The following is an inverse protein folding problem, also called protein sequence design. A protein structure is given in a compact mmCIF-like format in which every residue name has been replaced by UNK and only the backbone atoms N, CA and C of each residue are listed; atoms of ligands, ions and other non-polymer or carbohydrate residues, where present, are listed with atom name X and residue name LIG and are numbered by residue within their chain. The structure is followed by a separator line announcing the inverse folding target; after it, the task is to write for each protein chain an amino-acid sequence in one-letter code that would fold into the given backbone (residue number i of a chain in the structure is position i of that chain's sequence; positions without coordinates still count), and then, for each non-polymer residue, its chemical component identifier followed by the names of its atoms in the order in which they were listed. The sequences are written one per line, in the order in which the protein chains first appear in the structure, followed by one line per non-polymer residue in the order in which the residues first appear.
data_IF_041978712257
#
_entry.id   IF_041978712257
#
_cell.length_a   1.000
_cell.length_b   1.000
_cell.length_c   1.000
_cell.angle_alpha   90.00
_cell.angle_beta   90.00
_cell.angle_gamma   90.00
#
_symmetry.space_group_name_H-M   'P 1'
#
loop_
_entity.id
_entity.type
_entity.pdbx_description
1 polymer ?
#
# COMPACT_ATOMS: atom_id res chain seq x y z
N UNK A 1 11.12 18.91 27.84
CA UNK A 1 11.22 17.14 27.97
C UNK A 1 9.86 16.97 27.69
N UNK A 2 9.79 15.93 26.92
CA UNK A 2 8.22 15.56 26.65
C UNK A 2 8.83 14.09 26.86
N UNK A 3 8.18 13.26 28.29
CA UNK A 3 8.50 11.72 28.11
C UNK A 3 7.40 11.32 26.87
N UNK A 4 8.54 10.88 26.26
CA UNK A 4 7.62 9.73 24.88
C UNK A 4 6.98 8.41 25.76
N UNK A 5 6.02 8.29 25.72
CA UNK A 5 4.69 7.36 26.53
C UNK A 5 4.84 6.26 25.52
N UNK A 6 6.27 5.51 25.20
CA UNK A 6 5.93 4.45 24.89
C UNK A 6 5.04 3.42 25.62
N UNK A 7 4.22 3.00 24.67
CA UNK A 7 3.22 1.80 24.69
C UNK A 7 3.87 0.67 25.36
N UNK A 8 4.19 0.07 26.32
CA UNK A 8 4.33 -1.08 27.17
C UNK A 8 4.39 -2.19 26.45
N UNK A 9 4.97 -3.12 25.69
CA UNK A 9 4.68 -4.40 25.35
C UNK A 9 3.39 -5.30 26.19
N UNK A 10 3.45 -4.78 27.39
CA UNK A 10 2.13 -5.32 28.10
C UNK A 10 0.66 -4.89 28.12
N UNK A 11 0.90 -4.01 27.01
CA UNK A 11 -0.61 -3.79 26.83
C UNK A 11 -1.47 -4.25 25.42
N UNK A 12 0.02 -4.92 24.69
CA UNK A 12 -0.29 -5.55 23.52
C UNK A 12 -1.33 -6.87 23.38
N UNK A 13 -1.96 -6.92 24.48
CA UNK A 13 -2.93 -7.97 25.21
C UNK A 13 -4.39 -7.56 25.62
N UNK A 14 -4.68 -5.84 25.67
CA UNK A 14 -5.56 -5.09 26.09
C UNK A 14 -5.88 -4.40 24.82
N UNK A 15 -7.28 -4.58 24.31
CA UNK A 15 -8.04 -3.83 23.21
C UNK A 15 -7.55 -2.15 23.07
N UNK A 16 -7.02 -1.65 22.23
CA UNK A 16 -6.42 -0.41 21.78
C UNK A 16 -7.61 0.53 21.89
N UNK A 17 -8.86 -0.15 23.05
CA UNK A 17 -10.04 0.78 22.86
C UNK A 17 -10.13 2.10 23.89
N UNK A 18 -9.64 1.70 24.61
CA UNK A 18 -9.40 2.41 26.02
C UNK A 18 -8.10 3.53 25.84
N UNK A 19 -7.68 3.32 24.75
CA UNK A 19 -6.20 4.85 24.13
C UNK A 19 -7.21 5.75 23.47
N UNK A 20 -7.25 6.87 24.05
CA UNK A 20 -7.45 8.18 23.07
C UNK A 20 -6.60 8.64 21.76
N UNK A 21 -6.77 8.92 21.14
CA UNK A 21 -6.06 9.39 20.17
C UNK A 21 -6.12 11.00 19.81
N UNK A 22 -5.35 12.28 20.06
CA UNK A 22 -5.49 13.09 19.77
C UNK A 22 -6.99 13.73 19.14
N UNK A 23 -7.24 15.07 19.19
CA UNK A 23 -8.05 16.13 18.59
C UNK A 23 -7.77 15.59 16.83
N UNK A 24 -8.75 15.29 16.44
CA UNK A 24 -8.86 15.48 14.35
C UNK A 24 -8.36 16.84 13.99
N UNK A 25 -7.63 17.18 13.16
CA UNK A 25 -6.96 18.67 13.10
C UNK A 25 -8.04 19.15 11.88
N UNK A 26 -8.53 20.54 12.01
CA UNK A 26 -9.08 21.09 11.15
C UNK A 26 -9.13 20.92 9.46
N UNK A 27 -8.05 20.56 9.32
CA UNK A 27 -7.33 20.32 7.92
C UNK A 27 -7.68 18.50 7.29
N UNK A 28 -8.03 17.82 7.97
CA UNK A 28 -8.64 16.90 7.67
C UNK A 28 -10.38 16.44 7.13
N UNK A 29 -9.86 16.71 5.89
CA UNK A 29 -10.84 17.11 5.43
C UNK A 29 -11.33 16.49 4.01
N UNK A 30 -11.87 15.24 4.25
CA UNK A 30 -12.65 14.27 2.82
C UNK A 30 -13.18 14.78 1.57
N UNK A 31 -13.27 15.20 0.52
CA UNK A 31 -14.05 15.22 -0.41
C UNK A 31 -15.48 14.75 -0.45
N UNK A 32 -16.29 15.24 -0.80
CA UNK A 32 -17.58 14.39 -1.18
C UNK A 32 -17.68 13.36 -2.30
N UNK A 33 -18.79 12.72 -2.72
CA UNK A 33 -18.89 12.15 -3.72
C UNK A 33 -19.41 12.81 -4.63
N UNK A 34 -18.73 12.69 -6.15
CA UNK A 34 -19.46 13.46 -7.17
C UNK A 34 -20.60 12.32 -8.37
N UNK A 35 -20.90 12.70 -9.34
CA UNK A 35 -20.84 12.40 -10.18
C UNK A 35 -20.52 11.05 -10.78
N UNK A 36 -19.22 11.43 -11.05
CA UNK A 36 -17.88 10.42 -11.59
C UNK A 36 -17.96 9.79 -10.95
N UNK A 37 -17.65 9.89 -9.48
CA UNK A 37 -17.37 8.90 -8.11
C UNK A 37 -18.61 7.49 -8.53
N UNK A 38 -20.03 8.00 -8.71
CA UNK A 38 -20.63 6.76 -9.11
C UNK A 38 -20.61 6.12 -9.60
N UNK A 39 -20.25 6.72 -11.19
CA UNK A 39 -20.06 6.20 -12.51
C UNK A 39 -18.92 4.81 -11.97
N UNK A 40 -17.71 5.47 -11.68
CA UNK A 40 -16.85 4.24 -10.97
C UNK A 40 -17.38 3.19 -10.05
N UNK A 41 -18.03 3.28 -9.33
CA UNK A 41 -18.39 2.82 -8.05
C UNK A 41 -19.23 1.63 -8.92
N UNK A 42 -20.18 2.05 -10.13
CA UNK A 42 -21.29 1.38 -11.16
C UNK A 42 -20.42 0.06 -11.31
N UNK A 43 -19.29 0.63 -12.14
CA UNK A 43 -18.34 -0.41 -12.86
C UNK A 43 -17.73 -1.67 -11.90
N UNK A 44 -17.10 -1.23 -10.85
CA UNK A 44 -16.06 -1.99 -9.79
C UNK A 44 -17.93 -2.75 -9.34
N UNK A 45 -18.98 -2.91 -9.22
CA UNK A 45 -20.23 -2.97 -8.36
C UNK A 45 -20.35 -4.28 -9.11
N UNK A 46 -20.71 -3.57 -10.43
CA UNK A 46 -21.24 -4.83 -11.74
C UNK A 46 -19.94 -5.76 -11.71
N UNK A 47 -18.77 -5.86 -11.40
CA UNK A 47 -17.79 -7.08 -11.59
C UNK A 47 -18.18 -7.65 -10.77
N UNK A 48 -18.47 -7.42 -9.29
CA UNK A 48 -18.70 -7.68 -7.96
C UNK A 48 -16.90 -8.15 -7.49
N UNK A 49 -16.26 -6.43 -7.92
CA UNK A 49 -14.66 -6.58 -7.12
C UNK A 49 -14.96 -5.83 -6.08
N UNK A 50 -13.48 -6.53 -5.15
CA UNK A 50 -13.29 -5.64 -4.01
C UNK A 50 -12.28 -4.90 -4.27
N UNK A 51 -12.50 -3.76 -3.75
CA UNK A 51 -11.25 -2.48 -3.85
C UNK A 51 -10.84 -2.24 -2.09
N UNK A 52 -9.72 -1.80 -1.91
CA UNK A 52 -9.03 -1.43 -0.73
C UNK A 52 -9.27 0.09 -0.62
N UNK A 53 -9.56 0.89 -1.53
CA UNK A 53 -10.35 2.22 -0.91
C UNK A 53 -11.78 2.28 -0.70
N UNK A 54 -12.75 0.97 -0.87
CA UNK A 54 -13.56 0.86 0.03
C UNK A 54 -13.51 -0.31 1.09
N UNK A 55 -12.99 -1.00 1.18
CA UNK A 55 -12.37 -1.72 2.72
C UNK A 55 -11.43 -1.08 3.55
N UNK A 56 -10.64 -0.41 3.15
CA UNK A 56 -9.63 0.32 3.98
C UNK A 56 -10.15 1.53 4.48
N UNK A 57 -10.91 2.28 4.15
CA UNK A 57 -12.13 3.19 4.15
C UNK A 57 -10.78 4.66 4.11
N UNK A 58 -10.62 4.18 2.68
CA UNK A 58 -9.50 5.18 1.98
C UNK A 58 -10.13 6.75 2.33
N UNK A 59 -9.42 7.83 2.88
CA UNK A 59 -9.99 9.21 2.56
C UNK A 59 -9.60 9.78 1.59
N UNK A 60 -9.20 9.39 0.18
CA UNK A 60 -8.80 9.68 -0.86
C UNK A 60 -10.11 8.96 -2.15
N UNK A 61 -10.91 7.86 -1.61
CA UNK A 61 -12.00 7.51 -1.99
C UNK A 61 -12.47 7.88 -3.19
N UNK A 62 -12.94 9.67 -3.23
CA UNK A 62 -13.82 9.94 -3.62
C UNK A 62 -13.20 11.17 -4.68
N UNK A 63 -11.82 11.14 -4.74
CA UNK A 63 -10.94 11.66 -5.11
C UNK A 63 -10.02 11.42 -6.43
N UNK A 64 -10.08 9.97 -5.96
CA UNK A 64 -9.52 9.24 -7.13
C UNK A 64 -10.04 8.56 -7.84
N UNK A 65 -11.68 7.96 -7.41
CA UNK A 65 -12.42 7.54 -8.08
C UNK A 65 -13.63 8.56 -9.18
N UNK A 66 -12.88 9.86 -8.70
CA UNK A 66 -13.58 10.67 -9.69
C UNK A 66 -12.73 10.77 -11.23
N UNK A 67 -11.46 10.37 -10.75
CA UNK A 67 -10.33 10.46 -11.55
C UNK A 67 -10.26 9.02 -12.65
N UNK A 68 -11.51 8.26 -12.16
CA UNK A 68 -11.62 7.17 -12.40
C UNK A 68 -10.24 6.23 -12.21
N UNK A 69 -9.44 6.27 -11.26
CA UNK A 69 -8.54 5.58 -10.41
C UNK A 69 -8.63 4.67 -9.16
N UNK A 70 -8.66 3.43 -9.09
CA UNK A 70 -9.40 2.36 -8.33
C UNK A 70 -8.17 1.51 -8.33
N UNK A 71 -7.78 1.30 -6.92
CA UNK A 71 -6.71 0.27 -6.81
C UNK A 71 -7.83 -1.39 -6.58
N UNK A 72 -7.83 -2.33 -7.07
CA UNK A 72 -8.38 -3.48 -7.24
C UNK A 72 -7.33 -4.41 -6.21
N UNK A 73 -8.52 -5.04 -4.94
CA UNK A 73 -7.81 -6.00 -4.29
C UNK A 73 -8.21 -7.59 -4.73
N UNK A 74 -7.27 -8.25 -4.46
CA UNK A 74 -7.65 -9.69 -5.04
C UNK A 74 -7.11 -10.68 -3.90
N UNK A 75 -7.86 -11.44 -4.56
CA UNK A 75 -7.76 -13.14 -3.45
C UNK A 75 -8.71 -12.79 -2.34
N UNK A 76 -10.00 -11.92 -2.47
CA UNK A 76 -10.63 -12.03 -1.49
C UNK A 76 -10.66 -10.69 -1.11
N UNK A 77 -11.80 -10.66 0.01
CA UNK A 77 -11.58 -9.87 1.40
C UNK A 77 -11.67 -10.00 2.48
N UNK A 78 -11.01 -11.25 2.68
CA UNK A 78 -10.24 -12.43 4.17
C UNK A 78 -8.90 -12.15 4.45
N UNK A 79 -8.31 -11.19 4.97
CA UNK A 79 -6.78 -11.21 5.71
C UNK A 79 -6.49 -12.15 6.33
N UNK A 80 -5.42 -13.29 6.46
CA UNK A 80 -4.97 -13.84 6.74
C UNK A 80 -4.34 -13.17 8.39
N UNK A 81 -3.45 -12.13 8.00
CA UNK A 81 -2.61 -11.01 9.27
C UNK A 81 -4.07 -10.27 9.73
N UNK A 82 -3.63 -9.62 10.78
CA UNK A 82 -4.14 -8.56 11.57
C UNK A 82 -3.11 -7.61 11.78
N UNK A 83 -2.62 -6.68 11.04
CA UNK A 83 -1.99 -5.69 10.90
C UNK A 83 -2.95 -4.57 11.80
N UNK A 84 -2.09 -3.71 13.11
CA UNK A 84 -3.06 -3.29 13.97
C UNK A 84 -3.44 -1.67 13.47
N UNK A 85 -3.38 -1.25 12.12
CA UNK A 85 -3.46 -0.36 11.61
C UNK A 85 -4.79 -0.59 10.27
N UNK A 86 -5.08 -1.87 10.02
CA UNK A 86 -5.66 -2.26 8.97
C UNK A 86 -6.61 -2.45 9.33
N UNK A 87 -7.99 -1.79 8.61
CA UNK A 87 -9.38 -1.89 8.35
C UNK A 87 -9.71 -3.34 7.81
N UNK A 88 -9.27 -4.24 6.77
CA UNK A 88 -9.78 -5.41 6.51
C UNK A 88 -9.49 -6.64 7.30
N UNK A 89 -10.72 -6.77 7.11
CA UNK A 89 -11.46 -8.02 7.48
C UNK A 89 -10.31 -9.58 7.97
N UNK A 90 -10.49 -9.54 8.90
CA UNK A 90 -9.34 -11.05 9.39
C UNK A 90 -10.17 -12.23 9.71
N UNK A 91 -9.81 -13.18 9.22
CA UNK A 91 -9.80 -14.76 9.54
C UNK A 91 -9.51 -15.57 8.61
N UNK A 92 -10.34 -16.66 8.24
CA UNK A 92 -10.01 -17.51 7.28
C UNK A 92 -10.54 -17.48 6.44
N UNK A 93 -10.30 -17.29 4.69
CA UNK A 93 -10.43 -16.65 3.44
C UNK A 93 -11.22 -17.73 2.92
N UNK A 94 -11.64 -17.10 2.12
CA UNK A 94 -12.74 -17.89 1.41
C UNK A 94 -12.34 -18.93 -0.04
N UNK A 95 -12.08 -19.97 -0.54
CA UNK A 95 -11.41 -20.56 -1.44
C UNK A 95 -11.42 -18.98 -3.05
N UNK A 96 -10.28 -19.31 -3.57
CA UNK A 96 -9.86 -18.38 -4.55
C UNK A 96 -10.90 -18.12 -5.61
N UNK A 97 -11.55 -17.03 -6.25
CA UNK A 97 -12.52 -17.18 -7.39
C UNK A 97 -11.53 -17.16 -8.60
N UNK A 98 -11.55 -18.33 -9.21
CA UNK A 98 -11.09 -18.34 -10.57
C UNK A 98 -11.44 -17.51 -11.66
N UNK A 99 -12.74 -17.09 -11.50
CA UNK A 99 -12.69 -15.88 -12.59
C UNK A 99 -12.74 -14.00 -12.39
N UNK A 100 -12.07 -14.16 -11.19
CA UNK A 100 -11.53 -13.08 -11.08
C UNK A 100 -10.32 -11.86 -11.79
N UNK A 101 -9.46 -12.57 -12.09
CA UNK A 101 -8.68 -12.09 -12.97
C UNK A 101 -9.27 -11.61 -14.42
N UNK A 102 -10.55 -12.48 -14.75
CA UNK A 102 -11.44 -11.96 -15.82
C UNK A 102 -11.56 -10.87 -15.76
N UNK A 103 -12.55 -10.84 -14.64
CA UNK A 103 -13.27 -9.83 -14.12
C UNK A 103 -12.54 -8.31 -13.62
N UNK A 104 -11.67 -8.55 -13.11
CA UNK A 104 -10.35 -7.26 -12.83
C UNK A 104 -10.00 -6.35 -14.38
N UNK A 105 -9.79 -7.67 -15.38
CA UNK A 105 -9.07 -7.02 -16.64
C UNK A 105 -10.78 -6.27 -17.58
N UNK A 106 -11.91 -7.03 -17.43
CA UNK A 106 -12.96 -6.18 -18.23
C UNK A 106 -13.10 -5.01 -17.16
N UNK A 107 -12.95 -4.35 -15.87
CA UNK A 107 -13.23 -3.48 -15.27
C UNK A 107 -12.10 -2.36 -15.29
N UNK A 108 -10.83 -2.77 -15.43
CA UNK A 108 -9.57 -2.15 -15.94
C UNK A 108 -10.10 -1.23 -17.63
N UNK A 109 -10.62 -2.25 -18.04
CA UNK A 109 -11.13 -1.71 -19.94
C UNK A 109 -11.78 -1.17 -19.74
N UNK A 110 -13.28 -1.15 -19.04
CA UNK A 110 -14.68 0.10 -18.84
C UNK A 110 -14.01 0.87 -18.40
N UNK A 111 -13.05 0.86 -17.64
CA UNK A 111 -12.28 2.50 -16.60
C UNK A 111 -12.08 2.93 -17.91
N UNK A 112 -11.50 2.38 -18.82
CA UNK A 112 -10.41 3.14 -20.20
C UNK A 112 -8.69 3.45 -19.01
N UNK A 113 -8.35 2.40 -17.87
CA UNK A 113 -7.33 2.85 -16.94
C UNK A 113 -5.71 3.03 -18.29
N UNK A 114 -5.26 3.93 -18.04
CA UNK A 114 -3.69 3.86 -18.56
C UNK A 114 -2.69 3.66 -17.29
N UNK A 115 -3.11 3.16 -16.10
CA UNK A 115 -2.18 3.07 -15.24
C UNK A 115 -3.33 2.04 -13.89
N UNK A 116 -2.90 0.85 -13.81
CA UNK A 116 -3.44 0.44 -12.69
C UNK A 116 -2.83 -0.68 -11.35
N UNK A 117 -3.16 -0.01 -10.08
CA UNK A 117 -2.74 -0.40 -9.26
C UNK A 117 -3.42 -2.08 -8.85
N UNK A 118 -2.99 -3.31 -8.38
CA UNK A 118 -3.73 -4.39 -8.19
C UNK A 118 -2.95 -4.61 -6.55
N UNK A 119 -4.04 -4.94 -5.82
CA UNK A 119 -3.24 -5.51 -4.69
C UNK A 119 -3.74 -6.13 -3.95
N UNK A 120 -3.40 -7.03 -3.01
CA UNK A 120 -4.11 -8.16 -2.28
C UNK A 120 -4.16 -7.79 -0.78
N UNK A 121 -5.21 -8.75 -0.06
CA UNK A 121 -5.38 -9.85 1.01
C UNK A 121 -3.74 -10.23 1.15
N UNK A 122 -3.48 -10.69 2.68
CA UNK A 122 -2.59 -11.60 2.92
C UNK A 122 -3.08 -13.10 2.81
N UNK A 123 -2.72 -14.24 1.81
CA UNK A 123 -3.41 -15.72 2.01
C UNK A 123 -1.90 -16.26 2.41
N UNK A 124 -1.96 -16.35 3.75
CA UNK A 124 -0.89 -17.58 3.97
C UNK A 124 -1.47 -18.98 4.11
N UNK A 125 -2.17 -19.01 3.76
CA UNK A 125 -3.38 -20.31 3.80
C UNK A 125 -2.61 -20.65 2.36
N UNK A 126 -2.51 -20.40 1.03
CA UNK A 126 -1.84 -20.39 0.04
C UNK A 126 -0.47 -20.89 -0.04
N UNK A 127 -0.25 -22.02 -0.79
CA UNK A 127 1.45 -22.44 -0.93
C UNK A 127 2.29 -21.22 -1.32
N UNK A 128 1.93 -21.01 -2.54
CA UNK A 128 2.58 -19.55 -3.43
C UNK A 128 2.11 -17.92 -2.58
N UNK A 129 1.43 -17.92 -1.53
CA UNK A 129 0.85 -16.72 -0.90
C UNK A 129 -0.14 -15.86 -2.18
N UNK A 130 -0.67 -16.53 -3.08
CA UNK A 130 -1.23 -16.21 -4.07
C UNK A 130 -0.50 -15.15 -5.24
N UNK A 131 0.72 -15.62 -4.88
CA UNK A 131 1.66 -15.11 -6.71
C UNK A 131 1.14 -15.24 -7.27
N UNK A 132 0.47 -16.33 -7.94
CA UNK A 132 0.38 -17.03 -8.99
C UNK A 132 -1.02 -16.76 -9.81
N UNK A 133 -2.08 -16.08 -8.41
CA UNK A 133 -3.24 -15.28 -9.24
C UNK A 133 -2.82 -13.88 -9.45
N UNK A 134 -1.63 -13.14 -8.59
CA UNK A 134 -1.20 -12.26 -9.01
C UNK A 134 -0.97 -11.96 -11.08
N UNK A 135 0.12 -13.23 -10.98
CA UNK A 135 0.51 -13.37 -12.65
C UNK A 135 -1.08 -13.27 -13.59
N UNK A 136 -1.78 -14.34 -13.07
CA UNK A 136 -3.24 -14.81 -13.74
C UNK A 136 -3.97 -13.03 -13.86
N UNK A 137 -3.69 -12.22 -13.29
CA UNK A 137 -4.30 -11.05 -13.34
C UNK A 137 -3.88 -10.13 -13.88
N UNK A 138 -2.15 -9.91 -13.57
CA UNK A 138 -1.82 -9.07 -15.08
C UNK A 138 -1.89 -9.66 -16.47
N UNK A 139 -1.52 -11.41 -16.48
CA UNK A 139 -1.93 -11.54 -17.84
C UNK A 139 -3.31 -11.36 -18.71
N UNK A 140 -4.15 -11.08 -17.86
CA UNK A 140 -5.19 -11.19 -18.38
C UNK A 140 -5.55 -9.84 -18.61
N UNK A 141 -5.23 -8.70 -17.77
CA UNK A 141 -5.48 -7.26 -18.06
C UNK A 141 -4.54 -6.85 -19.37
N UNK A 142 -2.82 -7.52 -19.56
CA UNK A 142 -2.28 -7.11 -20.79
C UNK A 142 -3.01 -7.63 -21.75
N UNK A 143 -3.81 -8.58 -21.52
CA UNK A 143 -4.75 -9.47 -22.98
C UNK A 143 -5.48 -8.33 -23.26
N UNK A 144 -6.60 -7.63 -22.50
CA UNK A 144 -7.13 -6.78 -22.47
C UNK A 144 -7.02 -5.18 -22.71
N UNK A 145 -5.70 -4.98 -22.25
CA UNK A 145 -5.27 -3.66 -22.47
C UNK A 145 -4.05 -3.47 -22.76
N UNK A 146 -3.08 -3.93 -23.42
CA UNK A 146 -1.83 -4.57 -23.95
C UNK A 146 -0.92 -3.18 -23.60
N UNK A 147 -1.04 -1.90 -23.27
CA UNK A 147 -0.12 -0.52 -23.26
C UNK A 147 -0.33 -0.13 -21.94
N UNK A 148 -0.98 -0.62 -20.89
CA UNK A 148 -1.44 -0.61 -19.90
C UNK A 148 -0.40 0.08 -18.46
N UNK A 149 0.33 0.78 -18.03
CA UNK A 149 1.06 0.42 -17.03
C UNK A 149 0.43 -0.20 -15.77
N UNK A 150 0.94 -1.09 -15.15
CA UNK A 150 0.64 -1.88 -14.17
C UNK A 150 1.58 -2.02 -12.88
N UNK A 151 0.84 -1.59 -11.50
CA UNK A 151 2.08 -1.40 -10.59
C UNK A 151 1.17 -2.88 -9.40
N UNK A 152 1.68 -3.36 -8.77
CA UNK A 152 1.56 -4.02 -8.01
C UNK A 152 2.33 -4.11 -6.46
N UNK A 153 0.87 -3.76 -5.32
CA UNK A 153 1.26 -3.85 -3.78
C UNK A 153 0.78 -5.40 -3.52
N UNK A 154 2.33 -5.96 -3.05
CA UNK A 154 2.28 -7.49 -2.74
C UNK A 154 2.15 -7.44 -1.02
N UNK A 155 1.76 -8.36 -0.61
CA UNK A 155 2.37 -9.02 1.01
C UNK A 155 3.25 -9.03 0.32
N UNK A 156 4.03 -9.74 1.62
CA UNK A 156 5.50 -10.12 1.98
C UNK A 156 5.68 -11.27 1.69
N UNK A 157 4.85 -12.30 1.03
CA UNK A 157 5.21 -13.63 0.95
C UNK A 157 6.18 -14.65 1.45
N UNK A 158 5.91 -13.61 3.15
CA UNK A 158 6.91 -14.78 4.06
C UNK A 158 6.87 -16.31 4.04
N UNK A 159 7.56 -16.87 4.14
CA UNK A 159 7.87 -18.52 4.07
C UNK A 159 7.00 -19.31 3.00
N UNK A 160 7.40 -18.43 1.36
CA UNK A 160 6.76 -18.85 0.51
C UNK A 160 7.79 -19.05 -0.64
N UNK A 161 7.73 -20.41 -1.41
CA UNK A 161 8.54 -20.69 -2.28
C UNK A 161 7.82 -20.26 -3.84
N UNK A 162 8.91 -20.24 -4.67
CA UNK A 162 8.89 -19.65 -6.18
C UNK A 162 7.75 -18.51 -6.44
N UNK A 163 7.63 -17.92 -5.24
CA UNK A 163 6.70 -16.38 -5.45
C UNK A 163 7.78 -15.34 -6.52
N UNK A 164 8.82 -15.52 -6.01
CA UNK A 164 9.94 -14.64 -6.45
C UNK A 164 10.54 -14.82 -8.23
N UNK A 165 9.93 -15.81 -8.73
CA UNK A 165 9.86 -16.36 -10.09
C UNK A 165 8.79 -15.75 -10.62
N UNK A 166 7.41 -16.24 -10.06
CA UNK A 166 6.09 -15.88 -10.45
C UNK A 166 6.35 -14.29 -10.48
N UNK A 167 6.45 -14.10 -9.80
CA UNK A 167 6.38 -12.22 -9.94
C UNK A 167 7.43 -11.66 -10.72
N UNK A 168 8.66 -12.27 -11.00
CA UNK A 168 9.28 -11.20 -11.91
C UNK A 168 9.10 -11.36 -12.98
N UNK A 169 8.47 -12.60 -13.59
CA UNK A 169 8.30 -12.99 -14.48
C UNK A 169 6.51 -11.78 -15.31
N UNK A 170 6.36 -11.06 -14.24
CA UNK A 170 4.74 -10.62 -14.50
C UNK A 170 5.79 -9.45 -15.26
N UNK A 171 4.67 -8.78 -16.00
CA UNK A 171 4.35 -7.69 -16.97
C UNK A 171 4.42 -6.83 -16.19
N UNK A 172 4.77 -6.23 -15.02
CA UNK A 172 5.17 -4.96 -14.11
C UNK A 172 5.61 -3.70 -14.79
N UNK A 173 5.26 -2.48 -14.14
CA UNK A 173 6.29 -1.49 -14.36
C UNK A 173 6.25 -0.87 -13.23
N UNK A 174 6.05 -1.49 -11.84
CA UNK A 174 6.19 -0.95 -10.49
C UNK A 174 5.97 -1.72 -9.33
N UNK A 175 7.20 -2.20 -8.70
CA UNK A 175 6.47 -3.32 -7.60
C UNK A 175 6.21 -2.72 -6.43
N UNK A 176 5.51 -2.40 -5.65
CA UNK A 176 5.07 -2.36 -4.00
C UNK A 176 4.82 -3.03 -2.99
N UNK A 177 5.56 -3.15 -2.25
CA UNK A 177 5.74 -3.95 -0.92
C UNK A 177 6.05 -2.43 0.29
N UNK A 178 5.15 -2.28 1.14
CA UNK A 178 4.89 -1.28 1.90
C UNK A 178 5.58 -1.53 3.36
N UNK A 179 6.61 -0.89 3.92
CA UNK A 179 7.30 -1.26 5.13
C UNK A 179 5.71 -0.89 6.63
N UNK A 180 4.92 0.14 6.08
CA UNK A 180 3.81 0.45 7.13
C UNK A 180 4.67 1.63 8.05
N UNK A 181 5.53 1.04 8.81
CA UNK A 181 6.30 2.18 9.95
C UNK A 181 7.51 1.25 10.22
N UNK A 182 8.24 2.19 11.17
CA UNK A 182 9.39 2.08 11.52
C UNK A 182 9.94 0.51 12.56
N UNK A 183 11.52 0.25 12.25
CA UNK A 183 11.52 -1.20 12.99
C UNK A 183 11.19 -1.66 14.21
N UNK A 184 11.45 -0.65 15.20
CA UNK A 184 11.01 -0.62 16.67
C UNK A 184 9.65 -0.78 16.90
N UNK A 185 8.62 -0.07 15.67
CA UNK A 185 7.01 -0.36 15.55
C UNK A 185 6.34 -1.75 14.97
N UNK A 186 7.60 -2.52 14.22
CA UNK A 186 6.61 -3.53 13.48
C UNK A 186 6.39 -4.56 14.17
N UNK A 187 6.97 -5.10 15.15
CA UNK A 187 5.87 -6.19 15.61
C UNK A 187 4.64 -5.58 16.09
N UNK A 188 4.31 -4.70 16.74
CA UNK A 188 3.07 -4.09 17.24
C UNK A 188 2.24 -3.65 16.15
N UNK A 189 2.84 -2.99 14.67
CA UNK A 189 1.86 -2.32 13.94
C UNK A 189 1.84 -3.35 12.89
N UNK A 190 2.69 -4.31 12.85
CA UNK A 190 2.43 -5.76 11.72
C UNK A 190 2.83 -6.79 12.43
N UNK A 191 2.42 -7.46 12.95
CA UNK A 191 2.16 -8.63 13.79
C UNK A 191 2.11 -9.51 12.82
N UNK A 192 3.08 -10.69 12.90
CA UNK A 192 3.82 -11.84 11.98
C UNK A 192 4.27 -11.61 10.82
N UNK A 193 4.65 -10.34 10.78
CA UNK A 193 5.17 -9.95 9.27
C UNK A 193 6.81 -9.46 10.41
N UNK A 194 8.23 -9.57 9.19
CA UNK A 194 9.51 -9.07 9.71
C UNK A 194 9.89 -8.33 8.87
N UNK A 195 10.25 -7.51 9.17
CA UNK A 195 11.06 -5.81 8.65
C UNK A 195 12.45 -6.05 7.65
N UNK A 196 13.12 -7.06 8.02
CA UNK A 196 14.26 -7.38 7.66
C UNK A 196 14.02 -8.27 5.82
N UNK A 197 12.65 -9.20 6.67
CA UNK A 197 12.36 -9.92 5.20
C UNK A 197 11.44 -8.97 3.97
N UNK A 198 10.90 -8.03 4.27
CA UNK A 198 9.95 -6.90 3.70
C UNK A 198 11.23 -6.34 2.90
N UNK A 199 12.27 -5.87 3.27
CA UNK A 199 13.24 -5.30 3.00
C UNK A 199 13.96 -6.27 1.77
N UNK A 200 14.43 -7.42 2.47
CA UNK A 200 14.80 -8.58 1.40
C UNK A 200 14.51 -8.91 0.36
N UNK A 201 12.90 -8.79 0.37
CA UNK A 201 11.87 -8.59 -1.16
C UNK A 201 11.93 -7.45 -2.16
N UNK A 202 11.71 -6.33 -1.56
CA UNK A 202 12.51 -5.55 -2.38
C UNK A 202 13.48 -5.31 -2.92
N UNK A 203 14.61 -5.57 -2.79
CA UNK A 203 15.71 -6.00 -2.76
C UNK A 203 15.69 -6.91 -4.00
N UNK A 204 15.49 -8.56 -3.47
CA UNK A 204 15.51 -9.13 -4.46
C UNK A 204 14.62 -8.97 -5.56
N UNK A 205 13.74 -8.57 -5.72
CA UNK A 205 12.78 -8.52 -6.74
C UNK A 205 13.80 -7.04 -7.79
N UNK A 206 14.50 -6.00 -7.10
CA UNK A 206 15.38 -5.17 -8.22
C UNK A 206 16.79 -6.05 -8.62
N UNK A 207 17.02 -6.74 -7.95
CA UNK A 207 18.11 -7.34 -8.45
C UNK A 207 17.83 -8.71 -9.76
N UNK A 208 16.56 -9.37 -9.85
CA UNK A 208 16.10 -10.35 -10.47
C UNK A 208 15.83 -9.51 -11.83
N UNK A 209 15.41 -8.39 -11.71
CA UNK A 209 14.70 -7.38 -12.97
C UNK A 209 15.04 -5.88 -12.97
N UNK A 210 15.80 -5.54 -13.15
CA UNK A 210 16.49 -3.83 -13.04
C UNK A 210 15.75 -2.50 -13.41
N UNK A 211 14.71 -3.50 -14.31
CA UNK A 211 13.54 -2.35 -15.13
C UNK A 211 12.54 -2.28 -14.39
N UNK A 212 12.07 -3.13 -13.59
CA UNK A 212 10.96 -2.82 -12.60
C UNK A 212 11.44 -1.57 -11.73
N UNK A 213 10.38 -0.77 -11.33
CA UNK A 213 10.72 0.25 -10.21
C UNK A 213 9.90 -0.29 -9.37
N UNK A 214 11.11 -0.25 -7.81
CA UNK A 214 10.32 -0.21 -6.92
C UNK A 214 10.05 0.55 -5.70
N UNK A 215 8.59 0.40 -4.99
CA UNK A 215 8.01 1.03 -4.29
C UNK A 215 8.26 0.78 -2.89
N UNK A 216 7.60 1.19 -2.11
CA UNK A 216 7.81 1.66 -0.69
C UNK A 216 6.80 2.72 -0.13
N UNK A 217 5.95 2.36 1.55
CA UNK A 217 5.37 3.40 2.05
C UNK A 217 5.52 3.79 3.38
N UNK A 218 5.25 4.54 4.30
CA UNK A 218 4.91 4.35 5.67
C UNK A 218 3.90 5.50 6.19
N UNK A 219 3.06 4.75 7.34
CA UNK A 219 2.80 5.84 7.56
C UNK A 219 3.58 6.29 9.03
N UNK A 220 3.13 7.56 9.33
CA UNK A 220 3.58 8.44 10.20
C UNK A 220 2.69 8.99 11.36
N UNK A 221 2.82 9.26 12.23
CA UNK A 221 1.90 9.27 13.28
C UNK A 221 1.46 8.00 14.29
N UNK A 222 2.27 6.81 14.02
CA UNK A 222 2.33 5.69 14.95
C UNK A 222 3.02 5.92 16.07
N UNK A 223 4.21 6.84 16.61
CA UNK A 223 5.02 7.38 18.02
C UNK A 223 6.61 6.97 17.36
N UNK A 224 6.74 7.11 15.60
CA UNK A 224 7.96 6.55 15.52
C UNK A 224 8.77 8.20 15.71
N UNK A 225 10.12 7.99 15.69
CA UNK A 225 11.09 9.12 16.10
C UNK A 225 11.57 9.99 14.57
N UNK A 226 11.94 11.03 14.21
CA UNK A 226 12.75 11.72 13.53
C UNK A 226 14.23 10.36 13.04
N UNK A 227 14.63 10.20 13.88
CA UNK A 227 16.00 9.42 13.86
C UNK A 227 15.61 7.64 13.28
N UNK A 228 14.23 7.23 13.63
CA UNK A 228 14.17 5.66 13.15
C UNK A 228 13.55 6.21 11.81
N UNK A 229 13.06 7.22 11.48
CA UNK A 229 12.40 7.39 9.96
C UNK A 229 13.10 7.47 8.91
N UNK A 230 14.59 8.06 9.28
CA UNK A 230 15.81 8.50 8.36
C UNK A 230 16.76 7.13 8.66
N UNK A 231 16.87 6.14 9.50
CA UNK A 231 17.11 4.67 9.47
C UNK A 231 16.40 3.96 8.62
N UNK A 232 14.60 3.82 8.36
CA UNK A 232 14.45 3.39 7.72
C UNK A 232 14.62 3.80 6.02
N UNK A 233 14.84 5.04 5.74
CA UNK A 233 15.04 5.69 4.56
C UNK A 233 16.37 5.09 3.76
N UNK A 234 17.17 5.07 4.72
CA UNK A 234 18.11 4.41 4.55
C UNK A 234 18.46 3.20 4.62
N UNK A 235 17.79 2.30 4.90
CA UNK A 235 17.64 0.68 4.59
C UNK A 235 16.74 0.58 3.21
N UNK A 236 15.96 1.47 3.12
CA UNK A 236 15.11 1.63 1.96
C UNK A 236 15.60 1.52 0.81
N UNK A 237 16.45 2.56 0.88
CA UNK A 237 17.53 3.04 -0.41
C UNK A 237 18.47 1.70 -0.56
N UNK A 238 19.36 1.37 0.65
CA UNK A 238 20.16 0.05 1.00
C UNK A 238 19.56 -0.97 0.14
N UNK A 239 18.33 -1.12 -0.04
CA UNK A 239 17.77 -2.21 -0.73
C UNK A 239 17.09 -2.07 -2.25
N UNK A 240 17.64 -0.32 -2.68
CA UNK A 240 17.58 0.18 -4.31
C UNK A 240 15.96 0.52 -4.77
N UNK A 241 15.23 0.73 -3.38
CA UNK A 241 13.99 1.23 -3.32
C UNK A 241 13.86 2.71 -3.98
N UNK A 242 13.44 2.64 -5.52
CA UNK A 242 13.13 3.82 -6.03
C UNK A 242 11.83 4.90 -5.95
N UNK A 243 10.97 4.26 -5.64
CA UNK A 243 10.14 5.40 -5.08
C UNK A 243 9.23 5.44 -3.38
N UNK A 244 9.09 6.79 -3.00
CA UNK A 244 8.38 6.50 -0.96
C UNK A 244 7.28 7.30 -0.84
N UNK A 245 6.16 6.42 -0.34
CA UNK A 245 5.04 7.36 0.06
C UNK A 245 4.96 7.48 1.62
N UNK A 246 4.76 8.64 1.86
CA UNK A 246 5.01 9.00 3.50
C UNK A 246 3.53 9.74 3.18
N UNK A 247 2.52 9.25 3.76
CA UNK A 247 1.16 9.57 4.73
C UNK A 247 0.79 9.56 5.95
N UNK A 248 -0.30 10.21 6.66
CA UNK A 248 -0.59 10.57 8.16
C UNK A 248 -1.25 8.55 8.64
N UNK A 249 -0.91 8.16 9.39
CA UNK A 249 -1.69 7.26 10.13
C UNK A 249 -3.15 8.46 10.24
N UNK A 250 -4.70 7.12 10.14
CA UNK A 250 -5.66 7.56 10.37
C UNK A 250 -6.53 6.50 10.54
N UNK A 251 -6.64 6.22 12.26
CA UNK A 251 -7.20 5.32 13.01
C UNK A 251 -8.47 4.96 12.53
N UNK A 252 -8.63 3.73 11.41
CA UNK A 252 -10.00 3.76 11.42
C UNK A 252 -10.91 3.28 12.17
N UNK A 253 -10.60 2.32 13.52
CA UNK A 253 -11.31 2.57 14.58
C UNK A 253 -11.03 2.28 16.10
N UNK A 254 -12.08 2.46 16.88
CA UNK A 254 -11.14 2.86 18.39
C UNK A 254 -10.88 0.90 18.55
N UNK A 255 -10.47 0.08 18.12
CA UNK A 255 -9.65 -1.21 17.74
C UNK A 255 -8.77 -1.39 17.11
N UNK A 256 -8.38 -0.42 16.75
CA UNK A 256 -7.11 -0.56 16.01
C UNK A 256 -5.85 0.49 17.08
N UNK A 257 -4.98 0.51 16.43
CA UNK A 257 -3.78 1.45 16.89
C UNK A 257 -4.24 2.83 17.05
N UNK A 258 -3.93 3.05 18.07
CA UNK A 258 -4.13 4.67 18.30
C UNK A 258 -3.15 5.53 17.23
N UNK A 259 -3.53 7.09 16.80
CA UNK A 259 -2.76 8.24 16.68
C UNK A 259 -2.27 8.72 17.88
N UNK A 260 -0.96 8.75 17.43
CA UNK A 260 0.05 9.00 18.52
C UNK A 260 0.06 10.80 18.19
N UNK A 261 0.25 11.28 17.19
CA UNK A 261 0.61 12.61 16.59
C UNK A 261 -0.42 12.53 15.58
N UNK A 262 -0.84 13.94 15.24
CA UNK A 262 -1.15 14.52 13.87
C UNK A 262 -0.02 15.87 13.37
N UNK A 263 0.68 15.15 12.04
CA UNK A 263 1.24 16.07 11.47
C UNK A 263 0.84 17.32 10.65
N UNK A 264 1.42 18.10 10.45
CA UNK A 264 1.15 19.39 9.37
C UNK A 264 1.75 18.73 7.52
N UNK A 265 1.35 19.86 7.11
CA UNK A 265 1.98 19.84 5.58
C UNK A 265 3.26 19.60 5.54
N UNK A 266 3.96 20.97 6.69
CA UNK A 266 5.46 21.60 6.76
C UNK A 266 6.16 19.76 6.89
N UNK A 267 5.32 19.28 8.00
CA UNK A 267 6.36 17.90 8.41
C UNK A 267 6.71 17.33 7.42
N UNK A 268 5.42 16.61 6.10
CA UNK A 268 5.39 15.96 5.32
C UNK A 268 6.18 16.55 4.57
N UNK A 269 6.10 17.88 4.13
CA UNK A 269 7.64 18.81 3.36
C UNK A 269 8.58 18.70 3.85
N UNK A 270 8.85 18.48 5.06
CA UNK A 270 10.24 18.04 5.36
C UNK A 270 10.66 16.84 5.46
N UNK A 271 9.98 15.89 5.58
CA UNK A 271 10.07 14.21 4.87
C UNK A 271 10.78 14.51 3.68
N UNK A 272 10.25 14.98 2.89
CA UNK A 272 9.81 14.69 1.59
C UNK A 272 11.34 14.95 0.83
N UNK A 273 11.75 16.52 1.52
CA UNK A 273 13.56 16.66 1.47
C UNK A 273 14.22 15.93 1.73
N UNK A 274 14.11 15.62 2.49
CA UNK A 274 14.85 14.44 3.25
C UNK A 274 14.95 12.92 2.44
N UNK A 275 14.08 12.19 2.08
CA UNK A 275 13.93 11.33 1.20
C UNK A 275 14.69 11.47 0.24
N UNK A 276 14.32 12.86 -1.06
CA UNK A 276 15.00 13.22 -1.95
C UNK A 276 16.50 13.35 -1.78
N UNK A 277 16.90 13.90 -1.07
CA UNK A 277 18.23 14.29 -0.53
C UNK A 277 19.23 12.75 -0.51
N UNK A 278 18.16 11.38 0.19
CA UNK A 278 18.78 10.62 0.50
C UNK A 278 18.52 9.81 -0.98
N UNK A 279 18.44 10.25 -2.08
CA UNK A 279 18.40 9.89 -3.83
C UNK A 279 17.06 8.72 -3.99
N UNK A 280 15.88 8.97 -3.29
CA UNK A 280 14.66 8.35 -4.08
C UNK A 280 14.26 9.20 -5.26
N UNK A 281 14.20 8.42 -5.84
CA UNK A 281 14.09 8.98 -7.56
C UNK A 281 12.41 9.96 -7.55
N UNK A 282 11.26 9.36 -6.63
CA UNK A 282 10.30 10.24 -6.06
C UNK A 282 9.94 9.70 -4.85
N UNK A 283 8.94 11.29 -4.60
CA UNK A 283 8.44 11.09 -2.92
C UNK A 283 7.40 11.67 -2.90
N UNK A 284 5.94 10.76 -3.21
CA UNK A 284 4.61 10.87 -2.65
C UNK A 284 4.55 11.45 -0.85
N UNK A 285 4.74 13.00 -0.36
CA UNK A 285 4.69 12.98 0.94
C UNK A 285 3.50 14.12 1.13
N UNK A 286 2.46 13.67 1.79
CA UNK A 286 1.22 14.54 2.37
C UNK A 286 0.50 13.64 3.35
N UNK A 287 -0.09 14.63 4.21
CA UNK A 287 -1.19 13.63 4.76
C UNK A 287 -2.35 12.95 4.66
N UNK A 288 -2.77 12.86 3.62
CA UNK A 288 -3.42 12.15 2.18
C UNK A 288 -2.89 10.86 1.85
N UNK A 289 -1.53 10.91 1.70
CA UNK A 289 -0.70 10.35 0.55
C UNK A 289 -1.11 9.07 1.19
N UNK A 290 -1.21 8.31 -0.01
CA UNK A 290 -1.22 7.00 -0.25
C UNK A 290 -0.82 6.08 -0.91
N UNK A 291 -0.07 4.34 -0.80
CA UNK A 291 0.85 3.83 -1.93
C UNK A 291 0.41 4.16 -3.12
N UNK A 292 -1.05 4.06 -3.17
CA UNK A 292 -1.82 3.75 -5.15
C UNK A 292 -2.13 5.25 -5.10
N UNK A 293 -2.01 6.24 -4.19
CA UNK A 293 -2.44 8.14 -4.32
C UNK A 293 -1.49 8.33 -5.69
N UNK A 294 -2.11 9.02 -6.68
CA UNK A 294 -1.08 9.57 -7.65
C UNK A 294 0.36 8.74 -8.26
N UNK A 295 -0.18 7.11 -8.37
CA UNK A 295 0.62 6.39 -8.54
C UNK A 295 0.73 6.34 -10.18
N UNK A 296 0.12 6.71 -11.10
CA UNK A 296 -0.21 7.27 -12.08
C UNK A 296 0.97 8.64 -12.87
N UNK A 297 0.20 9.37 -12.12
CA UNK A 297 1.85 10.52 -11.81
C UNK A 297 3.09 10.49 -11.53
N UNK A 298 3.39 9.78 -10.62
CA UNK A 298 4.44 9.38 -10.20
C UNK A 298 5.32 8.30 -11.27
N UNK A 299 4.52 7.45 -11.68
CA UNK A 299 5.38 6.75 -13.01
C UNK A 299 5.87 7.13 -13.76
N UNK A 300 4.92 8.25 -14.66
CA UNK A 300 5.10 9.54 -15.62
C UNK A 300 6.11 10.40 -15.70
N UNK A 301 6.63 10.80 -14.33
CA UNK A 301 7.56 11.90 -14.16
C UNK A 301 8.81 10.88 -14.10
N UNK A 302 9.26 9.26 -13.31
CA UNK A 302 10.29 8.95 -13.67
C UNK A 302 10.51 8.45 -14.85
N UNK A 303 9.36 7.87 -15.66
CA UNK A 303 9.29 7.22 -17.30
C UNK A 303 9.80 8.50 -18.17
N UNK A 304 9.50 9.85 -17.93
CA UNK A 304 10.46 10.91 -18.56
C UNK A 304 11.98 11.14 -17.75
N UNK A 305 11.77 11.12 -16.86
CA UNK A 305 13.22 11.71 -16.39
C UNK A 305 14.15 10.65 -17.01
N UNK A 306 14.04 8.98 -17.51
CA UNK A 306 15.05 8.01 -17.78
C UNK A 306 14.91 8.09 -18.69
N UNK A 307 14.23 8.49 -20.06
CA UNK A 307 13.88 8.99 -21.09
C UNK A 307 15.18 10.05 -22.24
N UNK A 308 15.72 10.71 -20.93
CA UNK A 308 16.96 12.37 -20.97
C UNK A 308 17.60 11.59 -20.16
#
# INVERSE_FOLDING_TARGET
MQETRLISKSLLRKSFSSVASPIKPKWLKIKLPSSKTLETKKIVNRQNLTTVCEEALCPNLNDCWSNKHATFMILGDVCTRSCSFCNIQTGKPKSVDKFEPLKVAKAVKDLELKHVVITSVDRDDLPDGGALHFYKTIKMIKKFSPNISIEILTPDFKNKENYLEIISSCAINVFNHNLETVKNLYDIIRPGANYLHSLSLLKSIKNTNKNILTKSGIMVGLGEQLIEIKELFNDLRSSNVDFLTIGQYLRPSLNHYPVIEYYDQDYFDFLKKIAIEMGFKAVTSSPFARSSYKSAEEHEIVKSKMNH
#
